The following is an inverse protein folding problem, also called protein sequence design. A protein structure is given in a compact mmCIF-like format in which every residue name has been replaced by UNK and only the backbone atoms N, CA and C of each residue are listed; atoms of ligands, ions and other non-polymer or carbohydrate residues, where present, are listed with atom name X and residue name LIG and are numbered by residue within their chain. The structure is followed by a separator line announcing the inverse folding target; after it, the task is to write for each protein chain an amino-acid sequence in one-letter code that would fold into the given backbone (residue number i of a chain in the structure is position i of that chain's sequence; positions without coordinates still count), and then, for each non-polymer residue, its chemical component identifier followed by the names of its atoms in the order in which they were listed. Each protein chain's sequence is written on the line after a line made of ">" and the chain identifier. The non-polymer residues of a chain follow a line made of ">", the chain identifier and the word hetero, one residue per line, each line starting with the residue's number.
data_IF_844222961971
#
_entry.id   IF_844222961971
#
_cell.length_a   1.000
_cell.length_b   1.000
_cell.length_c   1.000
_cell.angle_alpha   90.00
_cell.angle_beta   90.00
_cell.angle_gamma   90.00
#
_symmetry.space_group_name_H-M   'P 1'
#
loop_
_entity.id
_entity.type
_entity.pdbx_description
1 polymer ?
#
# COMPACT_ATOMS: atom_id res chain seq x y z
N UNK A 1 2.50 6.41 -9.36
CA UNK A 1 1.43 5.40 -9.74
C UNK A 1 1.71 4.12 -10.42
N UNK A 2 2.73 4.01 -11.46
CA UNK A 2 3.47 3.06 -12.35
C UNK A 2 3.56 1.90 -11.01
N UNK A 3 4.39 2.42 -10.16
CA UNK A 3 4.68 1.23 -9.20
C UNK A 3 3.67 0.58 -8.13
N UNK A 4 2.58 0.71 -8.28
CA UNK A 4 1.44 0.46 -7.42
C UNK A 4 0.54 -0.50 -8.56
N UNK A 5 0.49 0.18 -9.89
CA UNK A 5 0.19 -0.95 -11.09
C UNK A 5 0.68 -1.82 -11.02
N UNK A 6 2.36 -1.68 -10.94
CA UNK A 6 3.36 -3.59 -11.30
C UNK A 6 3.21 -4.21 -10.16
N UNK A 7 2.13 -3.14 -9.01
CA UNK A 7 2.05 -4.65 -7.90
C UNK A 7 0.66 -4.88 -7.88
N UNK A 8 0.07 -4.85 -8.47
CA UNK A 8 -1.42 -4.86 -9.08
C UNK A 8 -1.55 -6.13 -9.60
N UNK A 9 -0.71 -5.92 -10.88
CA UNK A 9 -0.70 -6.47 -12.06
C UNK A 9 0.02 -8.18 -11.89
N UNK A 10 0.55 -7.90 -10.51
CA UNK A 10 1.00 -9.85 -10.13
C UNK A 10 -0.07 -10.06 -9.85
N UNK A 11 -0.06 -11.23 -10.70
CA UNK A 11 -1.57 -12.20 -10.75
C UNK A 11 -1.23 -13.18 -9.21
N UNK A 12 -0.36 -12.52 -8.43
CA UNK A 12 -0.45 -13.84 -7.29
C UNK A 12 -1.07 -12.93 -6.12
N UNK A 13 -1.50 -11.99 -6.45
CA UNK A 13 -3.02 -11.91 -5.13
C UNK A 13 -4.05 -12.21 -5.25
N UNK A 14 -4.87 -12.24 -4.31
CA UNK A 14 -6.16 -12.76 -4.17
C UNK A 14 -6.94 -11.39 -4.15
N UNK A 15 -8.22 -11.78 -4.06
CA UNK A 15 -9.53 -10.40 -3.92
C UNK A 15 -8.92 -9.62 -2.74
N UNK A 16 -8.66 -10.28 -1.80
CA UNK A 16 -8.68 -9.43 -0.43
C UNK A 16 -7.50 -8.62 -0.15
N UNK A 17 -6.24 -9.39 -0.80
CA UNK A 17 -4.86 -8.58 -1.04
C UNK A 17 -5.31 -7.22 -1.98
N UNK A 18 -5.63 -7.47 -3.18
CA UNK A 18 -6.61 -6.77 -4.21
C UNK A 18 -7.23 -5.39 -3.66
N UNK A 19 -7.92 -5.62 -2.76
CA UNK A 19 -8.78 -4.45 -2.11
C UNK A 19 -8.04 -3.53 -1.10
N UNK A 20 -6.96 -4.45 -0.35
CA UNK A 20 -6.53 -3.77 0.28
C UNK A 20 -5.86 -2.89 -0.35
N UNK A 21 -4.61 -3.10 -1.57
CA UNK A 21 -4.13 -2.23 -2.30
C UNK A 21 -4.74 -1.10 -3.01
N UNK A 22 -5.76 -1.30 -3.41
CA UNK A 22 -6.73 -0.29 -4.07
C UNK A 22 -7.07 0.74 -2.39
N UNK A 23 -7.24 0.37 -1.34
CA UNK A 23 -7.27 1.23 -0.54
C UNK A 23 -6.24 2.23 -0.38
N UNK A 24 -4.96 1.49 0.03
CA UNK A 24 -3.38 2.46 -0.09
C UNK A 24 -3.33 3.30 -1.23
N UNK A 25 -3.96 2.66 -2.31
CA UNK A 25 -4.11 3.93 -4.13
C UNK A 25 -4.81 5.13 -2.94
N UNK A 26 -5.99 4.66 -3.10
CA UNK A 26 -7.21 5.47 -2.81
C UNK A 26 -7.14 6.66 -1.80
N UNK A 27 -6.51 6.23 -0.28
CA UNK A 27 -5.48 7.20 0.35
C UNK A 27 -4.46 7.71 -0.14
N UNK A 28 -3.35 7.33 -0.23
CA UNK A 28 -2.62 8.60 -1.42
C UNK A 28 -3.20 9.17 -2.08
N UNK A 29 -3.99 8.85 -3.58
CA UNK A 29 -4.80 9.57 -4.25
C UNK A 29 -5.17 11.23 -3.46
N UNK A 30 -6.14 10.84 -2.06
CA UNK A 30 -6.72 11.39 -1.23
C UNK A 30 -5.56 12.83 -0.45
N UNK A 31 -4.71 12.08 -0.22
CA UNK A 31 -3.70 12.92 1.18
C UNK A 31 -2.47 13.27 0.41
N UNK A 32 -2.19 12.55 -0.74
CA UNK A 32 -0.65 12.85 -1.63
C UNK A 32 -0.04 11.69 -1.16
N UNK A 33 0.24 11.05 -0.10
CA UNK A 33 1.13 9.75 0.53
C UNK A 33 0.90 9.44 1.69
N UNK A 34 1.49 8.52 2.40
CA UNK A 34 1.11 7.94 3.84
C UNK A 34 2.46 8.44 4.85
N UNK A 35 1.89 9.34 5.50
CA UNK A 35 2.93 9.92 6.49
C UNK A 35 3.69 8.94 7.31
N UNK A 36 3.23 7.82 8.07
CA UNK A 36 3.88 6.78 8.56
C UNK A 36 3.62 5.42 7.81
N UNK A 37 4.23 4.21 7.67
CA UNK A 37 4.48 2.87 6.81
C UNK A 37 3.37 2.29 8.10
N UNK A 38 3.20 2.16 9.47
CA UNK A 38 2.63 2.14 10.72
C UNK A 38 1.01 2.26 10.47
N UNK A 39 0.69 2.90 9.40
CA UNK A 39 -0.46 3.41 9.02
C UNK A 39 -1.16 2.45 8.43
N UNK A 40 -0.60 1.47 7.81
CA UNK A 40 -1.03 0.18 7.31
C UNK A 40 -1.49 -0.65 8.18
N UNK A 41 -1.31 -0.36 9.18
CA UNK A 41 -1.92 -1.00 10.34
C UNK A 41 -3.26 -0.65 11.36
N UNK A 42 -3.56 0.22 10.57
CA UNK A 42 -4.26 1.14 11.39
C UNK A 42 -6.07 1.26 10.69
N UNK A 43 -6.83 1.87 11.46
CA UNK A 43 -8.27 2.05 10.19
C UNK A 43 -7.94 2.79 9.45
N UNK A 44 -8.12 2.51 7.95
CA UNK A 44 -9.19 1.90 7.16
C UNK A 44 -8.71 0.32 7.00
N UNK A 45 -7.22 -0.09 6.87
CA UNK A 45 -6.34 -0.48 6.52
C UNK A 45 -6.66 -2.04 7.47
N UNK A 46 -6.84 -1.77 9.28
CA UNK A 46 -6.64 -2.78 9.79
C UNK A 46 -7.98 -3.88 9.54
N UNK A 47 -9.18 -3.65 8.69
CA UNK A 47 -10.32 -4.41 8.54
C UNK A 47 -10.61 -5.09 6.64
N UNK A 48 -10.87 -5.76 6.79
CA UNK A 48 -11.73 -7.00 7.69
C UNK A 48 -10.35 -8.07 8.03
N UNK A 49 -9.36 -7.94 7.40
CA UNK A 49 -8.21 -8.63 7.98
C UNK A 49 -7.47 -7.37 8.01
N UNK A 50 -5.88 -7.23 8.94
CA UNK A 50 -4.64 -7.11 9.52
C UNK A 50 -3.74 -7.11 7.96
N UNK A 51 -3.07 -5.76 8.06
CA UNK A 51 -2.00 -5.75 6.62
C UNK A 51 -1.10 -7.38 6.97
N UNK A 52 -0.56 -7.51 8.16
CA UNK A 52 0.16 -8.24 8.82
C UNK A 52 -0.29 -10.05 8.45
N UNK A 53 -1.59 -10.14 8.46
CA UNK A 53 -1.98 -11.59 8.02
C UNK A 53 -2.45 -11.45 7.18
N UNK A 54 -3.07 -10.44 5.94
CA UNK A 54 -3.39 -10.57 4.65
C UNK A 54 -2.19 -10.71 3.59
N UNK A 55 -0.67 -10.39 3.70
CA UNK A 55 0.22 -10.77 2.93
C UNK A 55 1.51 -11.08 3.19
N UNK A 56 2.35 -12.22 2.72
CA UNK A 56 3.87 -12.90 3.29
C UNK A 56 4.81 -11.56 3.65
N UNK A 57 5.72 -11.96 3.66
CA UNK A 57 6.77 -11.05 4.20
C UNK A 57 7.37 -10.64 3.05
N UNK A 58 7.49 -11.21 1.81
CA UNK A 58 8.06 -10.82 0.82
C UNK A 58 6.72 -9.57 0.22
N UNK A 59 5.83 -9.56 0.44
CA UNK A 59 4.59 -8.52 -0.46
C UNK A 59 4.56 -7.59 0.66
N UNK A 60 4.90 -7.81 1.65
CA UNK A 60 4.86 -6.79 2.90
C UNK A 60 6.09 -5.75 2.63
N UNK A 61 7.07 -6.28 2.94
CA UNK A 61 8.22 -5.87 2.40
C UNK A 61 8.10 -4.79 0.81
N UNK A 62 7.72 -5.49 -0.61
CA UNK A 62 7.62 -4.87 -1.28
C UNK A 62 6.53 -3.77 -1.09
N UNK A 63 5.41 -3.91 -0.08
CA UNK A 63 4.22 -2.88 -0.28
C UNK A 63 5.10 -1.34 0.78
N UNK A 64 5.66 -1.96 1.77
CA UNK A 64 6.38 -0.53 2.60
C UNK A 64 7.10 -0.02 1.90
N UNK A 65 8.58 -0.48 0.62
CA UNK A 65 9.17 -0.33 -0.12
C UNK A 65 8.14 0.96 -1.02
N UNK A 66 7.09 0.42 -2.14
CA UNK A 66 6.13 1.51 -2.98
C UNK A 66 5.66 2.18 -1.83
N UNK A 67 5.13 2.30 -0.79
CA UNK A 67 4.59 3.13 0.25
C UNK A 67 5.70 4.49 0.10
N UNK A 68 7.09 3.95 0.70
CA UNK A 68 7.75 4.81 0.43
C UNK A 68 8.42 5.62 -0.22
N UNK A 69 8.97 5.18 -1.38
CA UNK A 69 9.43 5.74 -2.80
C UNK A 69 8.29 6.85 -3.39
N UNK A 70 6.81 6.51 -2.65
CA UNK A 70 5.32 7.16 -3.04
C UNK A 70 5.62 8.79 -1.99
N UNK A 71 6.05 8.56 -0.89
CA UNK A 71 6.40 9.41 -0.10
C UNK A 71 7.20 10.59 -0.33
N UNK A 72 8.82 9.62 -0.68
CA UNK A 72 9.66 10.49 -0.99
C UNK A 72 9.76 11.44 -2.52
N UNK A 73 9.05 10.85 -3.54
CA UNK A 73 8.48 11.27 -4.58
C UNK A 73 7.71 12.62 -4.54
N UNK A 74 6.64 12.37 -3.33
CA UNK A 74 5.86 13.49 -2.87
C UNK A 74 6.32 14.50 -2.62
N UNK A 75 7.90 14.29 -1.19
CA UNK A 75 8.15 15.18 -0.51
C UNK A 75 9.51 16.03 -1.51
N UNK A 76 9.77 15.45 -2.41
CA UNK A 76 10.87 16.05 -2.98
C UNK A 76 10.43 16.75 -4.49
N UNK A 77 9.16 16.76 -4.69
CA UNK A 77 8.63 17.22 -5.98
C UNK A 77 8.07 18.66 -5.49
N UNK A 78 7.17 18.57 -4.09
CA UNK A 78 6.33 19.53 -3.71
C UNK A 78 7.39 20.70 -2.60
#
# INVERSE_FOLDING_TARGET
>A
MAAFSDFIDDQTLNQSQFVFVRKVIDYVVQNGYIENVTELMKPPFDKPQSFGKLFDLSKQQRLVEIVKAVKENAVRIG
#
